data_IF_415388724005
#
_entry.id   IF_415388724005
#
_cell.length_a   1.000
_cell.length_b   1.000
_cell.length_c   1.000
_cell.angle_alpha   90.00
_cell.angle_beta   90.00
_cell.angle_gamma   90.00
#
_symmetry.space_group_name_H-M   'P 1'
#
loop_
_entity.id
_entity.type
_entity.pdbx_description
1 polymer ?
#
# COMPACT_ATOMS: atom_id res chain seq x y z
N UNK A 1 13.85 23.97 15.49
CA UNK A 1 14.57 22.45 15.14
C UNK A 1 13.18 21.56 15.03
N UNK A 2 13.27 20.41 14.05
CA UNK A 2 12.74 19.26 13.65
C UNK A 2 12.86 18.51 14.95
N UNK A 3 11.66 17.96 15.55
CA UNK A 3 12.16 17.07 16.87
C UNK A 3 12.67 15.74 16.05
N UNK A 4 12.97 15.03 16.70
CA UNK A 4 13.42 13.06 16.40
C UNK A 4 11.54 12.58 16.41
N UNK A 5 11.10 13.06 16.60
CA UNK A 5 9.44 12.80 16.79
C UNK A 5 8.88 12.96 15.17
N UNK A 6 9.09 14.20 14.93
CA UNK A 6 8.58 15.10 13.77
C UNK A 6 8.77 14.03 12.50
N UNK A 7 10.83 13.73 12.61
CA UNK A 7 11.51 12.88 11.49
C UNK A 7 11.02 11.67 11.38
N UNK A 8 10.41 10.62 12.29
CA UNK A 8 10.07 9.51 12.74
C UNK A 8 8.46 9.62 12.13
N UNK A 9 7.25 10.51 12.64
CA UNK A 9 6.64 10.21 11.49
C UNK A 9 6.47 11.28 9.86
N UNK A 10 7.97 11.31 9.65
CA UNK A 10 7.49 12.22 7.89
C UNK A 10 8.25 10.45 7.50
N UNK A 11 9.43 9.66 8.34
CA UNK A 11 9.26 8.61 8.01
C UNK A 11 8.22 7.69 7.73
N UNK A 12 7.69 6.79 8.80
CA UNK A 12 6.24 6.55 8.50
C UNK A 12 5.05 6.43 7.69
N UNK A 13 4.89 8.33 7.41
CA UNK A 13 3.97 8.45 6.62
C UNK A 13 4.54 7.93 4.73
N UNK A 14 5.81 8.28 4.73
CA UNK A 14 6.91 7.99 3.88
C UNK A 14 6.80 6.67 3.40
N UNK A 15 6.69 5.92 4.37
CA UNK A 15 6.92 4.37 4.16
C UNK A 15 5.30 3.60 3.95
N UNK A 16 4.34 4.28 4.69
CA UNK A 16 2.90 3.70 4.15
C UNK A 16 3.01 4.39 2.63
N UNK A 17 2.96 5.45 2.11
CA UNK A 17 2.24 5.73 0.97
C UNK A 17 3.33 5.15 -0.05
N UNK A 18 4.92 4.38 0.18
CA UNK A 18 5.41 3.88 -0.76
C UNK A 18 5.12 2.18 -1.02
N UNK A 19 3.91 2.24 0.13
CA UNK A 19 3.15 0.80 -0.49
C UNK A 19 2.34 0.66 -1.27
N UNK A 20 1.19 1.65 -1.54
CA UNK A 20 0.44 1.53 -2.91
C UNK A 20 1.19 1.68 -3.87
N UNK A 21 2.06 2.79 -4.81
CA UNK A 21 2.99 2.56 -5.78
C UNK A 21 3.85 1.18 -6.09
N UNK A 22 3.99 0.28 -5.01
CA UNK A 22 5.03 -1.03 -5.00
C UNK A 22 3.34 -2.03 -5.20
N UNK A 23 2.73 -2.13 -4.73
CA UNK A 23 1.85 -3.23 -4.85
C UNK A 23 0.95 -3.14 -6.20
N UNK A 24 0.84 -1.93 -6.37
CA UNK A 24 0.14 -0.95 -7.46
C UNK A 24 0.84 -1.88 -8.93
N UNK A 25 2.24 -1.56 -8.78
CA UNK A 25 3.63 -2.35 -9.60
C UNK A 25 3.52 -3.47 -9.87
N UNK A 26 3.55 -4.32 -8.77
CA UNK A 26 3.29 -5.58 -8.94
C UNK A 26 2.35 -6.23 -9.65
N UNK A 27 0.49 -5.85 -9.07
CA UNK A 27 -0.60 -6.47 -9.56
C UNK A 27 -0.32 -5.83 -10.97
N UNK A 28 0.00 -4.58 -11.42
CA UNK A 28 -0.15 -4.35 -13.18
C UNK A 28 0.79 -5.28 -13.54
N UNK A 29 1.71 -5.19 -13.03
CA UNK A 29 3.04 -6.44 -13.97
C UNK A 29 2.80 -8.00 -14.23
N UNK A 30 2.16 -8.26 -13.38
CA UNK A 30 2.03 -9.80 -13.12
C UNK A 30 0.79 -10.30 -14.06
N UNK A 31 -0.58 -9.18 -13.90
CA UNK A 31 -1.55 -8.91 -14.83
C UNK A 31 -1.41 -9.34 -16.04
N UNK A 32 -0.11 -8.41 -16.76
CA UNK A 32 0.10 -8.10 -18.12
C UNK A 32 0.92 -9.03 -18.19
N UNK A 33 1.57 -9.97 -17.76
CA UNK A 33 2.70 -11.26 -17.85
C UNK A 33 1.16 -12.80 -17.80
N UNK A 34 0.35 -12.31 -16.82
CA UNK A 34 -0.39 -14.05 -16.78
C UNK A 34 -1.82 -13.59 -17.46
N UNK A 35 -2.43 -12.53 -17.78
CA UNK A 35 -3.59 -12.55 -17.60
C UNK A 35 -4.90 -12.99 -16.66
N UNK A 36 -4.33 -13.43 -15.59
CA UNK A 36 -5.10 -13.58 -14.83
C UNK A 36 -4.93 -12.62 -13.47
N UNK A 37 -6.22 -11.64 -13.62
CA UNK A 37 -6.79 -10.43 -12.78
C UNK A 37 -6.84 -10.55 -11.62
N UNK A 38 -7.96 -11.61 -11.21
CA UNK A 38 -7.98 -11.33 -9.31
C UNK A 38 -7.35 -12.21 -8.54
N UNK A 39 -6.50 -13.04 -9.02
CA UNK A 39 -5.17 -13.74 -7.70
C UNK A 39 -4.31 -12.51 -7.79
N UNK A 40 -3.80 -12.12 -8.84
CA UNK A 40 -2.98 -11.09 -8.60
C UNK A 40 -3.47 -10.21 -8.23
N UNK A 41 -4.73 -9.39 -8.29
CA UNK A 41 -5.27 -8.03 -7.09
C UNK A 41 -5.29 -8.68 -6.06
N UNK A 42 -5.50 -10.07 -5.57
CA UNK A 42 -5.43 -10.30 -4.41
C UNK A 42 -4.32 -10.63 -3.61
N UNK A 43 -3.26 -10.79 -4.19
CA UNK A 43 -1.91 -10.54 -3.81
C UNK A 43 -1.47 -9.01 -3.52
N UNK A 44 -1.78 -8.50 -4.92
CA UNK A 44 -1.08 -7.03 -4.34
C UNK A 44 -1.86 -6.12 -2.95
N UNK A 45 -3.21 -6.93 -2.58
CA UNK A 45 -3.63 -5.94 -1.65
C UNK A 45 -2.92 -6.85 -0.65
N UNK A 46 -2.89 -7.96 -0.18
CA UNK A 46 -2.60 -8.81 0.77
C UNK A 46 -0.68 -7.96 0.77
N UNK A 47 0.08 -7.94 0.04
CA UNK A 47 1.42 -7.11 -0.04
C UNK A 47 0.99 -5.38 0.52
N UNK A 48 0.21 -4.95 0.14
CA UNK A 48 -0.79 -3.63 0.88
C UNK A 48 -0.47 -3.63 2.08
N UNK A 49 -1.30 -4.46 2.26
CA UNK A 49 -1.75 -4.75 3.71
C UNK A 49 -0.70 -4.80 4.75
N UNK A 50 0.31 -6.12 4.39
CA UNK A 50 1.76 -6.42 4.82
C UNK A 50 2.48 -5.20 4.98
N UNK A 51 2.57 -4.54 3.98
CA UNK A 51 3.25 -3.03 4.49
C UNK A 51 2.37 -1.64 5.45
N UNK A 52 1.50 -2.21 5.33
CA UNK A 52 0.52 -1.01 6.43
C UNK A 52 1.16 -1.64 7.65
N UNK A 53 0.66 -3.23 7.51
CA UNK A 53 0.64 -4.19 8.94
C UNK A 53 2.30 -3.60 9.83
N UNK A 54 3.38 -3.63 9.03
CA UNK A 54 4.78 -3.56 9.28
C UNK A 54 5.05 -2.22 9.45
N UNK A 55 4.14 -1.01 8.44
CA UNK A 55 3.99 0.26 8.94
C UNK A 55 3.70 0.50 10.89
N UNK A 56 2.94 0.04 10.86
CA UNK A 56 1.84 0.51 12.23
C UNK A 56 2.93 0.20 13.28
N UNK A 57 3.29 -2.05 12.98
CA UNK A 57 3.98 -2.53 14.01
C UNK A 57 5.42 -1.56 14.40
N UNK A 58 6.09 -0.98 13.27
CA UNK A 58 7.46 -0.40 13.13
C UNK A 58 6.84 0.89 14.21
N UNK A 59 5.73 1.63 14.15
CA UNK A 59 5.34 2.45 14.60
C UNK A 59 5.10 2.75 16.40
N UNK A 60 4.26 1.11 16.63
CA UNK A 60 4.57 0.93 17.71
C UNK A 60 5.85 0.63 18.52
N UNK A 61 6.90 0.40 17.87
CA UNK A 61 7.97 0.19 18.88
C UNK A 61 9.07 1.48 18.95
N UNK A 62 8.68 2.27 18.39
CA UNK A 62 9.22 3.63 18.04
C UNK A 62 8.72 4.94 18.86
N UNK A 63 6.96 4.98 18.89
CA UNK A 63 6.63 5.96 19.59
C UNK A 63 6.20 6.13 20.89
N UNK A 64 6.20 4.66 21.67
CA UNK A 64 6.59 5.26 23.23
C UNK A 64 7.16 5.87 24.24
N UNK A 65 8.42 6.23 23.66
CA UNK A 65 9.63 7.18 23.98
C UNK A 65 9.05 8.55 23.86
N UNK A 66 8.20 8.75 23.19
CA UNK A 66 7.65 10.09 22.88
C UNK A 66 5.96 10.04 23.67
N UNK A 67 5.23 10.08 23.42
CA UNK A 67 3.86 9.85 24.70
C UNK A 67 2.84 8.61 24.01
N UNK A 68 1.77 8.39 24.52
CA UNK A 68 1.07 7.30 24.58
C UNK A 68 -0.05 8.06 23.57
N UNK A 69 -0.13 9.32 24.20
CA UNK A 69 -1.34 9.80 23.10
C UNK A 69 -1.20 10.01 21.30
N UNK A 70 0.48 10.05 21.41
CA UNK A 70 1.09 10.29 19.98
C UNK A 70 1.40 8.70 19.47
N UNK A 71 1.24 7.99 20.66
CA UNK A 71 1.29 6.37 19.95
C UNK A 71 0.10 6.05 18.85
N UNK A 72 -1.57 6.78 20.16
CA UNK A 72 -2.44 6.14 19.67
C UNK A 72 -2.71 6.92 18.41
N UNK A 73 -2.48 8.30 18.24
CA UNK A 73 -3.06 8.62 17.02
C UNK A 73 -1.98 8.35 15.97
N UNK A 74 -0.93 7.87 16.14
CA UNK A 74 -0.04 7.34 14.36
C UNK A 74 -0.83 6.04 14.31
N UNK A 75 -1.02 4.88 15.02
CA UNK A 75 -1.78 3.91 14.59
C UNK A 75 -3.20 4.52 14.20
N UNK A 76 -3.97 4.95 14.75
CA UNK A 76 -5.34 5.66 14.33
C UNK A 76 -5.36 6.15 12.98
N UNK A 77 -3.74 7.19 12.58
CA UNK A 77 -3.76 7.65 11.32
C UNK A 77 -3.42 6.57 10.23
N UNK A 78 -2.31 5.51 10.88
CA UNK A 78 -2.18 4.48 10.09
C UNK A 78 -2.50 3.41 9.19
N UNK A 79 -3.80 3.20 10.56
CA UNK A 79 -4.89 2.22 10.05
C UNK A 79 -6.03 2.82 8.71
N UNK A 80 -6.25 4.21 9.40
CA UNK A 80 -7.02 4.89 8.18
C UNK A 80 -6.08 5.25 6.40
N UNK A 81 -4.56 5.66 6.73
CA UNK A 81 -4.23 5.26 5.41
C UNK A 81 -4.03 4.01 4.63
N UNK A 82 -3.89 2.98 5.60
CA UNK A 82 -3.81 1.17 5.36
C UNK A 82 -5.58 1.23 4.75
N UNK A 83 -6.04 1.43 5.44
CA UNK A 83 -7.28 1.05 4.73
C UNK A 83 -7.75 2.08 3.53
N UNK A 84 -7.50 3.81 3.42
CA UNK A 84 -7.92 4.19 2.30
C UNK A 84 -6.99 3.57 0.95
N UNK A 85 -5.34 3.15 1.19
CA UNK A 85 -4.85 3.08 0.24
C UNK A 85 -5.28 1.36 -0.19
N UNK A 86 -6.18 0.74 0.41
CA UNK A 86 -6.34 -0.53 0.41
C UNK A 86 -7.92 -0.19 -0.46
N UNK A 87 -8.84 0.50 -0.52
CA UNK A 87 -9.60 0.91 -0.87
C UNK A 87 -9.51 1.88 -2.60
N UNK A 88 -8.09 2.60 -2.61
CA UNK A 88 -7.74 3.06 -3.82
C UNK A 88 -7.72 2.24 -4.69
N UNK A 89 -6.36 1.09 -4.33
CA UNK A 89 -5.67 0.14 -4.86
C UNK A 89 -6.69 -0.63 -5.89
N UNK A 90 -8.15 -1.09 -4.96
CA UNK A 90 -9.33 -2.02 -5.85
C UNK A 90 -9.87 -1.15 -6.50
N UNK A 91 -10.10 0.07 -6.31
CA UNK A 91 -11.04 0.71 -7.36
C UNK A 91 -9.92 1.08 -8.36
N UNK A 92 -8.65 1.16 -8.29
CA UNK A 92 -7.70 1.46 -9.51
C UNK A 92 -7.87 0.28 -10.35
N UNK A 93 -7.56 -1.00 -9.53
CA UNK A 93 -7.16 -2.37 -10.05
C UNK A 93 -9.09 -2.97 -11.56
N UNK A 94 -9.87 -2.36 -10.65
CA UNK A 94 -11.11 -2.50 -11.22
C UNK A 94 -11.46 -1.75 -12.30
N UNK A 95 -10.72 -0.19 -11.98
CA UNK A 95 -11.20 0.90 -13.05
C UNK A 95 -10.26 -0.05 -14.81
N UNK A 96 -8.85 -0.52 -14.26
CA UNK A 96 -8.15 -0.82 -15.09
C UNK A 96 -7.69 -2.24 -15.36
N UNK A 97 -9.23 -2.78 -15.01
CA UNK A 97 -9.32 -4.63 -15.41
C UNK A 97 -9.47 -4.55 -16.98
N UNK A 98 -10.28 -3.87 -17.46
CA UNK A 98 -10.93 -3.75 -18.81
C UNK A 98 -9.61 -3.26 -19.57
N UNK A 99 -8.47 -2.07 -19.22
CA UNK A 99 -7.19 -2.08 -20.15
C UNK A 99 -6.16 -3.14 -20.11
N UNK A 100 -6.21 -3.72 -18.55
CA UNK A 100 -5.42 -4.95 -18.44
C UNK A 100 -5.84 -6.18 -19.61
N UNK A 101 -7.13 -6.11 -19.65
CA UNK A 101 -7.19 -7.33 -20.40
C UNK A 101 -6.97 -7.17 -21.86
N UNK A 102 -7.63 -6.04 -22.11
CA UNK A 102 -6.94 -5.77 -23.52
C UNK A 102 -5.59 -5.23 -23.80
N UNK A 103 -4.40 -5.03 -23.19
CA UNK A 103 -3.22 -5.25 -23.00
C UNK A 103 -2.78 -6.79 -23.20
N UNK A 104 -3.30 -7.38 -22.36
CA UNK A 104 -3.00 -9.37 -22.59
C UNK A 104 -3.09 -9.56 -24.01
N UNK A 105 -4.41 -8.95 -24.09
CA UNK A 105 -5.09 -9.40 -25.80
C UNK A 105 -4.01 -9.36 -26.74
N UNK A 106 -3.40 -8.19 -26.73
CA UNK A 106 -2.55 -7.38 -27.66
C UNK A 106 -1.20 -7.97 -27.73
N UNK A 107 -0.75 -8.17 -26.43
CA UNK A 107 0.81 -9.09 -26.46
C UNK A 107 0.59 -10.20 -26.93
N UNK A 108 -0.39 -11.17 -26.65
CA UNK A 108 -0.63 -12.54 -27.34
C UNK A 108 -0.94 -12.76 -28.32
N UNK A 109 -1.50 -11.71 -29.16
CA UNK A 109 -1.19 -10.90 -30.68
C UNK A 109 -0.33 -10.76 -31.67
N UNK A 110 0.69 -10.12 -30.88
CA UNK A 110 2.15 -9.63 -31.73
C UNK A 110 3.34 -10.56 -31.31
#
# INVERSE_FOLDING_TARGET
MLSEADLNIIFYILFLISGLPLSYKYAVFMVKHTGMVAPHFFIGMMLNLCVGILGIVGWIFFAPTISIYFTLGGIYLGAWITAFSLILLITMLLLKRRALLKSFEHWITS
#
